data_IF_927163354516
#
_entry.id   IF_927163354516
#
_cell.length_a   1.000
_cell.length_b   1.000
_cell.length_c   1.000
_cell.angle_alpha   90.00
_cell.angle_beta   90.00
_cell.angle_gamma   90.00
#
_symmetry.space_group_name_H-M   'P 1'
#
loop_
_entity.id
_entity.type
_entity.pdbx_description
1 polymer ?
#
# COMPACT_ATOMS: atom_id res chain seq x y z
N UNK A 1 -27.72 0.15 18.85
CA UNK A 1 -26.43 -0.64 18.25
C UNK A 1 -25.89 0.50 18.08
N UNK A 2 -25.10 0.31 19.09
CA UNK A 2 -24.04 1.65 19.36
C UNK A 2 -22.76 0.98 18.65
N UNK A 3 -22.21 2.37 17.73
CA UNK A 3 -20.76 1.42 16.93
C UNK A 3 -19.80 2.02 17.60
N UNK A 4 -19.26 0.90 18.22
CA UNK A 4 -18.25 1.52 19.13
C UNK A 4 -17.16 1.88 18.54
N UNK A 5 -16.69 3.32 18.36
CA UNK A 5 -15.36 4.07 17.78
C UNK A 5 -14.30 3.45 18.02
N UNK A 6 -14.07 2.92 16.72
CA UNK A 6 -12.39 2.36 17.04
C UNK A 6 -11.49 3.47 17.24
N UNK A 7 -10.35 3.17 17.99
CA UNK A 7 -9.27 4.14 18.27
C UNK A 7 -8.56 4.41 16.89
N UNK A 8 -8.49 5.43 16.37
CA UNK A 8 -7.66 5.50 14.89
C UNK A 8 -6.35 5.38 15.32
N UNK A 9 -5.87 4.68 16.23
CA UNK A 9 -4.21 4.09 16.70
C UNK A 9 -4.51 2.88 15.37
N UNK A 10 -5.37 2.21 14.96
CA UNK A 10 -5.18 1.04 14.34
C UNK A 10 -4.96 1.05 12.88
N UNK A 11 -5.53 2.64 12.31
CA UNK A 11 -5.60 2.71 10.86
C UNK A 11 -4.59 3.40 10.38
N UNK A 12 -3.32 3.92 11.14
CA UNK A 12 -2.09 5.02 10.51
C UNK A 12 -1.06 4.52 11.35
N UNK A 13 -0.90 3.05 11.08
CA UNK A 13 0.47 2.35 11.39
C UNK A 13 0.88 1.47 10.17
N UNK A 14 1.73 1.97 9.47
CA UNK A 14 2.75 1.57 8.74
C UNK A 14 3.44 0.11 9.24
N UNK A 15 2.76 -1.00 8.55
CA UNK A 15 3.29 -2.04 9.72
C UNK A 15 4.81 -2.39 9.53
N UNK A 16 5.87 -2.36 10.91
CA UNK A 16 7.28 -2.07 11.09
C UNK A 16 7.66 -2.84 9.80
N UNK A 17 7.29 -3.86 9.82
CA UNK A 17 8.01 -5.08 8.69
C UNK A 17 7.45 -4.39 7.18
N UNK A 18 7.05 -3.73 6.87
CA UNK A 18 6.58 -3.01 5.45
C UNK A 18 7.45 -2.09 5.54
N UNK A 19 7.61 -1.35 6.55
CA UNK A 19 9.14 -0.01 6.42
C UNK A 19 10.30 -1.02 6.48
N UNK A 20 10.59 -1.87 7.20
CA UNK A 20 11.85 -2.31 7.46
C UNK A 20 12.04 -4.00 6.50
N UNK A 21 11.60 -4.09 5.49
CA UNK A 21 11.55 -5.53 4.69
C UNK A 21 12.65 -6.62 4.96
N UNK A 22 13.78 -5.87 5.11
CA UNK A 22 15.37 -6.43 5.42
C UNK A 22 15.18 -7.29 7.36
N UNK A 23 14.40 -6.59 8.09
CA UNK A 23 14.17 -6.86 9.65
C UNK A 23 12.98 -8.13 9.65
N UNK A 24 12.33 -7.81 8.31
CA UNK A 24 11.06 -9.03 8.19
C UNK A 24 11.49 -10.35 8.28
N UNK A 25 12.29 -10.30 7.11
CA UNK A 25 12.95 -10.98 6.04
C UNK A 25 13.72 -12.11 7.58
N UNK A 26 14.56 -11.30 8.03
CA UNK A 26 15.61 -11.78 9.19
C UNK A 26 15.00 -12.76 10.59
N UNK A 27 13.67 -11.87 10.78
CA UNK A 27 12.96 -12.50 11.57
C UNK A 27 11.89 -14.04 11.33
N UNK A 28 11.57 -13.79 9.60
CA UNK A 28 11.23 -14.94 9.19
C UNK A 28 12.22 -16.16 9.42
N UNK A 29 13.33 -15.80 8.98
CA UNK A 29 14.25 -16.91 8.91
C UNK A 29 14.61 -17.05 10.44
N UNK A 30 14.29 -16.51 11.15
CA UNK A 30 14.64 -16.73 12.44
C UNK A 30 13.16 -17.95 13.12
N UNK A 31 12.04 -17.67 12.54
CA UNK A 31 10.82 -18.67 12.47
C UNK A 31 11.22 -19.81 11.97
N UNK A 32 11.77 -19.56 10.65
CA UNK A 32 11.86 -20.76 9.54
C UNK A 32 12.80 -21.90 10.76
N UNK A 33 13.92 -21.23 11.29
CA UNK A 33 15.01 -22.55 11.98
C UNK A 33 14.47 -22.19 13.23
N UNK A 34 13.86 -21.65 13.92
CA UNK A 34 13.37 -22.09 15.17
C UNK A 34 11.97 -23.25 14.81
N UNK A 35 10.86 -23.46 14.25
CA UNK A 35 10.21 -24.50 13.84
C UNK A 35 10.82 -25.76 13.29
N UNK A 36 11.97 -25.43 12.68
CA UNK A 36 12.33 -26.79 11.73
C UNK A 36 13.37 -27.45 13.21
N UNK A 37 13.79 -26.70 13.83
CA UNK A 37 14.91 -27.43 15.44
C UNK A 37 13.78 -27.08 16.17
N UNK A 38 12.42 -26.97 16.31
CA UNK A 38 11.56 -27.33 17.10
C UNK A 38 10.76 -28.49 17.03
N UNK A 39 10.55 -28.89 15.77
CA UNK A 39 10.45 -30.02 14.85
C UNK A 39 11.42 -31.02 14.83
N UNK A 40 12.81 -31.38 15.17
CA UNK A 40 13.93 -32.05 14.85
C UNK A 40 13.92 -32.43 16.76
N UNK A 41 13.70 -31.39 17.79
CA UNK A 41 13.83 -32.06 19.09
C UNK A 41 12.38 -32.57 19.57
N UNK A 42 11.32 -32.15 19.04
CA UNK A 42 10.60 -32.82 20.23
C UNK A 42 9.73 -34.62 19.34
N UNK A 43 10.34 -34.85 17.97
CA UNK A 43 10.29 -36.24 17.48
C UNK A 43 9.16 -36.59 17.46
N UNK A 44 7.87 -36.06 17.75
CA UNK A 44 6.48 -36.66 17.41
C UNK A 44 5.98 -36.35 16.13
N UNK A 45 4.91 -36.61 15.28
CA UNK A 45 4.51 -36.45 14.42
C UNK A 45 3.58 -35.40 14.24
N UNK A 46 3.41 -34.95 16.01
CA UNK A 46 2.19 -34.20 15.76
C UNK A 46 1.99 -32.98 14.80
N UNK A 47 0.59 -33.14 14.32
CA UNK A 47 0.31 -32.02 13.06
C UNK A 47 0.45 -30.38 13.16
N UNK A 48 0.14 -30.34 14.51
CA UNK A 48 0.15 -28.78 15.03
C UNK A 48 1.36 -27.99 14.79
N UNK A 49 2.91 -28.84 14.85
CA UNK A 49 3.90 -28.19 14.45
C UNK A 49 4.08 -27.24 12.69
N UNK A 50 3.56 -28.07 11.80
CA UNK A 50 3.15 -27.25 10.66
C UNK A 50 2.37 -26.36 10.56
N UNK A 51 1.95 -25.74 11.11
CA UNK A 51 1.19 -24.54 11.40
C UNK A 51 1.94 -23.63 11.61
N UNK A 52 2.94 -23.78 12.11
CA UNK A 52 3.87 -22.65 12.91
C UNK A 52 4.90 -22.07 11.46
N UNK A 53 4.65 -23.10 10.69
CA UNK A 53 5.31 -22.40 9.21
C UNK A 53 4.56 -20.94 8.43
N UNK A 54 3.24 -21.12 9.03
CA UNK A 54 2.27 -19.97 8.27
C UNK A 54 2.51 -18.61 9.19
N UNK A 55 3.02 -18.54 10.01
CA UNK A 55 3.53 -17.82 10.82
C UNK A 55 4.36 -16.66 9.62
N UNK A 56 5.76 -17.71 9.81
CA UNK A 56 6.89 -16.88 8.62
C UNK A 56 6.81 -16.57 6.99
N UNK A 57 6.00 -17.62 6.95
CA UNK A 57 5.28 -17.63 5.27
C UNK A 57 4.25 -16.00 5.29
N UNK A 58 3.41 -16.27 6.24
CA UNK A 58 2.79 -14.92 5.82
C UNK A 58 3.19 -13.30 6.12
N UNK A 59 3.72 -13.75 7.13
CA UNK A 59 4.90 -12.16 7.42
C UNK A 59 6.13 -11.68 5.99
N UNK A 60 6.25 -12.87 5.12
CA UNK A 60 7.43 -12.32 4.19
C UNK A 60 6.31 -12.13 3.04
N UNK A 61 5.35 -12.89 2.96
CA UNK A 61 3.89 -12.46 1.75
C UNK A 61 3.63 -11.22 1.80
N UNK A 62 3.25 -10.88 3.20
CA UNK A 62 2.92 -9.17 3.81
C UNK A 62 3.47 -8.31 3.60
N UNK A 63 5.10 -8.43 4.31
CA UNK A 63 6.12 -7.98 4.10
C UNK A 63 6.70 -7.43 2.34
N UNK A 64 6.48 -8.62 1.74
CA UNK A 64 7.04 -8.38 0.02
C UNK A 64 6.24 -8.79 -0.85
N UNK A 65 5.06 -9.00 -0.48
CA UNK A 65 4.11 -9.55 -1.90
C UNK A 65 3.99 -11.26 -2.46
N UNK A 66 3.49 -11.37 -3.74
CA UNK A 66 3.41 -12.17 -4.27
C UNK A 66 4.63 -13.12 -4.16
N UNK A 67 5.70 -12.86 -4.87
CA UNK A 67 6.78 -13.24 -5.45
C UNK A 67 7.67 -13.81 -4.12
N UNK A 68 7.88 -12.77 -3.29
CA UNK A 68 8.63 -12.92 -1.78
C UNK A 68 7.42 -14.25 -1.13
N UNK A 69 6.06 -14.15 -0.44
CA UNK A 69 5.36 -14.97 -0.67
C UNK A 69 5.38 -16.46 -1.06
N UNK A 70 5.41 -16.67 -2.21
CA UNK A 70 5.47 -17.77 -2.96
C UNK A 70 7.01 -18.75 -2.61
N UNK A 71 8.12 -17.88 -2.84
CA UNK A 71 9.41 -18.01 -2.54
C UNK A 71 9.24 -18.84 -1.02
N UNK A 72 8.95 -17.94 -0.32
CA UNK A 72 8.28 -18.46 1.20
C UNK A 72 7.90 -19.86 1.40
N UNK A 73 6.19 -19.91 0.79
CA UNK A 73 6.09 -21.29 1.06
C UNK A 73 6.77 -22.55 0.25
N UNK A 74 7.29 -22.25 -0.71
CA UNK A 74 8.20 -23.61 -1.69
C UNK A 74 9.38 -23.39 -0.29
N UNK A 75 10.27 -22.57 0.42
CA UNK A 75 11.05 -22.57 1.23
C UNK A 75 10.28 -23.95 2.81
N UNK A 76 9.10 -23.10 2.97
CA UNK A 76 8.06 -24.45 4.05
C UNK A 76 7.80 -25.48 3.97
N UNK A 77 7.40 -25.72 2.26
CA UNK A 77 7.48 -27.23 1.81
C UNK A 77 8.77 -28.12 1.79
N UNK A 78 10.04 -27.10 0.74
CA UNK A 78 11.49 -28.14 1.47
C UNK A 78 11.77 -28.32 2.31
N UNK A 79 11.45 -27.12 4.00
CA UNK A 79 12.04 -27.97 5.21
C UNK A 79 10.64 -28.99 5.84
N UNK A 80 9.74 -29.21 5.14
CA UNK A 80 8.80 -30.25 5.45
C UNK A 80 9.39 -31.70 5.20
N UNK A 81 10.03 -31.76 4.06
CA UNK A 81 10.55 -32.66 3.45
C UNK A 81 11.92 -32.97 3.57
N UNK A 82 12.87 -32.28 4.26
CA UNK A 82 14.06 -32.51 4.84
C UNK A 82 13.86 -32.78 6.27
N UNK A 83 12.83 -32.01 6.73
CA UNK A 83 12.72 -33.46 7.82
C UNK A 83 12.02 -34.36 7.87
N UNK A 84 10.56 -35.01 6.77
CA UNK A 84 10.24 -36.23 7.00
C UNK A 84 11.47 -37.08 6.60
N UNK A 85 12.65 -36.74 6.02
CA UNK A 85 13.29 -37.72 5.36
C UNK A 85 14.55 -37.82 6.19
N UNK A 86 14.68 -36.92 7.25
CA UNK A 86 15.75 -36.78 8.40
C UNK A 86 15.32 -38.33 9.34
N UNK A 87 13.56 -38.09 9.43
CA UNK A 87 13.11 -38.83 10.98
C UNK A 87 12.75 -39.73 10.32
N UNK A 88 12.74 -40.34 9.18
CA UNK A 88 12.58 -41.22 8.11
C UNK A 88 10.82 -41.53 8.32
N UNK A 89 10.01 -40.45 8.37
CA UNK A 89 8.50 -40.61 8.17
C UNK A 89 7.74 -40.95 6.51
N UNK A 90 6.83 -41.70 7.02
CA UNK A 90 6.09 -42.25 5.76
C UNK A 90 5.03 -41.63 5.74
N UNK A 91 5.07 -40.80 4.96
CA UNK A 91 3.40 -39.81 4.63
C UNK A 91 3.03 -40.29 3.74
N UNK A 92 1.65 -40.15 3.89
CA UNK A 92 0.84 -41.09 3.10
C UNK A 92 0.50 -39.61 1.95
N UNK A 93 0.03 -40.00 0.93
CA UNK A 93 -0.54 -38.98 -0.43
C UNK A 93 -1.07 -37.76 0.63
N UNK A 94 -2.47 -37.84 0.97
CA UNK A 94 -3.39 -37.08 1.85
C UNK A 94 -2.34 -36.62 2.69
N UNK A 95 -1.65 -36.75 3.84
CA UNK A 95 -0.95 -36.46 4.78
C UNK A 95 0.05 -35.50 4.29
N UNK A 96 0.85 -35.35 2.85
CA UNK A 96 1.77 -34.50 1.80
C UNK A 96 0.59 -33.36 1.86
N UNK A 97 -0.51 -33.85 1.22
CA UNK A 97 -1.27 -32.64 0.72
C UNK A 97 -2.04 -31.71 2.06
N UNK A 98 -2.29 -32.10 3.06
CA UNK A 98 -3.12 -31.86 3.89
C UNK A 98 -1.67 -30.34 4.94
N UNK A 99 -0.34 -30.44 4.49
CA UNK A 99 0.50 -29.52 4.67
C UNK A 99 1.14 -28.74 3.94
N UNK A 100 1.39 -29.41 2.74
CA UNK A 100 2.14 -28.13 1.91
C UNK A 100 0.59 -27.59 0.83
N UNK A 101 -0.12 -27.64 1.08
CA UNK A 101 -1.25 -27.10 0.02
C UNK A 101 -1.82 -25.96 0.94
N UNK A 102 -1.90 -25.77 2.05
CA UNK A 102 -2.16 -24.54 2.89
C UNK A 102 -0.78 -23.59 3.18
N UNK A 103 0.44 -23.88 3.05
CA UNK A 103 1.54 -23.19 3.18
C UNK A 103 2.09 -22.35 1.83
N UNK A 104 1.18 -23.31 0.37
CA UNK A 104 1.63 -22.63 -0.43
C UNK A 104 0.71 -22.02 -1.34
N UNK A 105 -0.55 -22.10 -0.77
CA UNK A 105 -1.60 -21.06 -1.29
C UNK A 105 -1.80 -20.11 -0.26
N UNK A 106 -1.44 -20.12 1.23
CA UNK A 106 -1.46 -19.03 2.41
C UNK A 106 -0.03 -18.41 1.57
N UNK A 107 0.93 -18.64 1.47
CA UNK A 107 2.16 -17.41 0.38
C UNK A 107 1.91 -16.98 -0.90
N UNK A 108 0.75 -17.94 -1.71
CA UNK A 108 0.23 -17.39 -3.06
C UNK A 108 -0.41 -16.12 -2.62
N UNK A 109 -1.55 -16.97 -1.98
CA UNK A 109 -3.17 -15.67 -1.92
C UNK A 109 -3.04 -14.96 -1.20
N UNK A 110 -2.22 -14.71 0.20
CA UNK A 110 -1.66 -13.41 0.63
C UNK A 110 -0.57 -12.81 0.67
N UNK A 111 0.16 -12.97 -0.49
CA UNK A 111 1.08 -12.46 -1.41
C UNK A 111 0.09 -11.85 -2.76
N UNK A 112 -0.87 -12.33 -3.15
CA UNK A 112 -1.80 -11.81 -4.16
C UNK A 112 -2.47 -10.84 -3.68
N UNK A 113 -3.07 -10.70 -2.28
CA UNK A 113 -4.04 -10.02 -1.52
C UNK A 113 -3.07 -9.01 -1.47
N UNK A 114 -1.69 -9.14 -1.09
CA UNK A 114 -0.80 -7.71 -0.35
C UNK A 114 -0.51 -7.04 -1.88
N UNK A 115 -0.28 -7.37 -2.87
CA UNK A 115 0.00 -6.75 -3.95
C UNK A 115 -1.42 -6.33 -4.72
N UNK A 116 -2.08 -6.63 -4.71
CA UNK A 116 -3.67 -6.48 -5.05
C UNK A 116 -3.99 -5.01 -3.76
N UNK A 117 -3.84 -5.23 -2.53
CA UNK A 117 -4.08 -3.67 -1.61
C UNK A 117 -3.17 -2.64 -1.94
N UNK A 118 -1.52 -2.86 -2.29
CA UNK A 118 -1.05 -1.80 -2.82
C UNK A 118 -1.39 -1.26 -4.04
N UNK A 119 -1.73 -2.00 -5.11
CA UNK A 119 -1.89 -1.28 -6.16
C UNK A 119 -3.33 -0.22 -5.78
N UNK A 120 -4.33 -1.22 -5.17
CA UNK A 120 -5.56 -0.20 -5.09
C UNK A 120 -5.28 0.75 -4.06
N UNK A 121 -4.38 1.15 -3.28
CA UNK A 121 -3.80 2.29 -2.39
C UNK A 121 -3.18 3.27 -3.26
N UNK A 122 -2.25 2.83 -3.88
CA UNK A 122 -1.52 3.97 -4.97
C UNK A 122 -2.46 4.40 -5.80
N UNK A 123 -3.11 3.70 -6.69
CA UNK A 123 -4.70 3.67 -7.15
C UNK A 123 -4.98 4.74 -6.85
N UNK A 124 -5.83 4.94 -5.78
CA UNK A 124 -6.44 5.78 -4.52
C UNK A 124 -5.84 6.49 -4.48
N UNK A 125 -4.59 7.17 -3.92
CA UNK A 125 -3.48 8.40 -4.07
C UNK A 125 -3.63 9.23 -5.21
N UNK A 126 -3.32 8.33 -6.21
CA UNK A 126 -3.36 9.38 -7.41
C UNK A 126 -5.01 9.88 -8.02
N UNK A 127 -5.57 8.97 -7.43
CA UNK A 127 -7.36 9.86 -7.80
C UNK A 127 -7.53 10.66 -7.10
N UNK A 128 -7.03 10.44 -5.61
CA UNK A 128 -7.38 11.69 -4.61
C UNK A 128 -6.67 13.02 -5.10
N UNK A 129 -5.42 12.79 -5.32
CA UNK A 129 -4.47 13.91 -5.51
C UNK A 129 -5.18 14.56 -7.21
N UNK A 130 -5.61 13.62 -7.89
CA UNK A 130 -6.38 14.66 -9.17
C UNK A 130 -7.51 15.32 -8.76
N UNK A 131 -8.64 14.26 -8.15
CA UNK A 131 -9.61 14.61 -7.24
C UNK A 131 -9.54 16.64 -6.39
N UNK A 132 -8.39 16.71 -6.25
CA UNK A 132 -7.79 17.95 -5.02
C UNK A 132 -7.42 19.07 -6.25
N UNK A 133 -6.54 18.40 -7.36
CA UNK A 133 -5.96 19.49 -8.28
C UNK A 133 -7.72 19.96 -9.16
N UNK A 134 -8.29 19.02 -9.54
CA UNK A 134 -10.09 19.30 -10.21
C UNK A 134 -10.51 20.23 -9.54
N UNK A 135 -10.51 20.53 -7.79
CA UNK A 135 -11.63 21.16 -7.26
C UNK A 135 -11.01 22.23 -6.92
N UNK A 136 -9.41 22.20 -7.12
CA UNK A 136 -8.90 23.67 -6.81
C UNK A 136 -9.52 24.36 -7.66
N UNK A 137 -8.94 23.97 -9.37
CA UNK A 137 -9.62 24.91 -10.95
C UNK A 137 -10.60 25.23 -10.42
N UNK A 138 -11.49 25.17 -9.79
CA UNK A 138 -13.09 25.14 -9.80
C UNK A 138 -13.10 26.43 -9.10
N UNK A 139 -12.01 26.38 -7.81
CA UNK A 139 -12.46 27.31 -7.00
C UNK A 139 -11.83 28.68 -7.15
N UNK A 140 -10.38 28.49 -7.70
CA UNK A 140 -9.74 29.25 -8.74
C UNK A 140 -10.97 29.72 -10.16
N UNK A 141 -11.67 28.86 -10.72
CA UNK A 141 -12.31 29.54 -12.19
C UNK A 141 -13.08 30.90 -11.04
N UNK A 142 -14.34 30.40 -10.19
CA UNK A 142 -15.27 31.08 -9.41
C UNK A 142 -14.66 32.31 -8.69
N UNK A 143 -13.33 31.98 -8.23
CA UNK A 143 -12.83 33.94 -7.57
C UNK A 143 -12.17 34.80 -8.98
N UNK A 144 -11.93 34.17 -9.84
CA UNK A 144 -11.74 35.08 -11.02
C UNK A 144 -12.78 35.72 -11.21
N UNK A 145 -13.66 34.85 -11.89
CA UNK A 145 -15.16 35.49 -12.39
C UNK A 145 -16.10 36.40 -11.29
N UNK A 146 -15.62 36.29 -10.10
CA UNK A 146 -16.47 37.00 -9.06
C UNK A 146 -15.41 38.77 -9.27
N UNK A 147 -13.97 38.08 -9.28
CA UNK A 147 -13.56 39.89 -9.63
C UNK A 147 -13.66 40.11 -10.83
N UNK A 148 -13.36 39.67 -11.56
CA UNK A 148 -14.14 40.45 -13.08
C UNK A 148 -15.39 41.11 -12.74
N UNK A 149 -16.18 40.19 -12.40
CA UNK A 149 -18.01 40.76 -12.33
C UNK A 149 -17.62 41.90 -11.40
N UNK A 150 -16.77 42.10 -10.55
CA UNK A 150 -17.09 43.21 -9.58
C UNK A 150 -16.12 44.25 -10.41
N UNK A 151 -14.88 44.07 -10.87
CA UNK A 151 -14.13 45.38 -12.11
C UNK A 151 -15.11 46.00 -12.62
N UNK A 152 -16.01 44.74 -13.77
CA UNK A 152 -17.17 45.62 -14.57
C UNK A 152 -17.75 46.34 -14.51
N UNK A 153 -18.41 45.76 -12.82
CA UNK A 153 -19.64 46.57 -11.98
C UNK A 153 -18.68 48.13 -12.05
N UNK A 154 -17.62 48.25 -11.40
CA UNK A 154 -17.24 49.41 -11.49
C UNK A 154 -16.65 50.53 -12.16
N UNK A 155 -16.34 49.98 -13.77
CA UNK A 155 -16.51 50.27 -14.84
C UNK A 155 -17.63 50.80 -15.55
N UNK A 156 -18.86 50.19 -15.12
CA UNK A 156 -20.22 50.51 -15.63
C UNK A 156 -20.90 51.56 -14.84
N UNK A 157 -20.14 51.44 -13.45
CA UNK A 157 -20.95 52.88 -12.59
C UNK A 157 -20.11 54.09 -12.78
N UNK A 158 -19.07 54.09 -13.63
CA UNK A 158 -17.93 55.19 -14.51
C UNK A 158 -16.50 55.51 -12.95
N UNK A 159 -16.52 54.81 -12.32
CA UNK A 159 -15.19 54.24 -11.56
C UNK A 159 -14.38 53.63 -11.98
N UNK A 160 -13.57 53.93 -12.90
CA UNK A 160 -12.90 53.97 -14.25
C UNK A 160 -11.31 53.36 -13.16
N UNK A 161 -10.73 54.10 -12.71
CA UNK A 161 -9.63 53.25 -12.02
C UNK A 161 -9.62 52.86 -10.47
N UNK A 162 -10.46 52.57 -9.63
CA UNK A 162 -11.52 51.70 -9.08
C UNK A 162 -11.75 50.15 -9.82
N UNK A 163 -12.27 49.89 -11.01
CA UNK A 163 -12.17 49.24 -12.07
C UNK A 163 -11.16 48.51 -12.80
N UNK A 164 -10.41 49.40 -12.69
CA UNK A 164 -9.10 48.87 -13.27
C UNK A 164 -7.91 48.07 -12.76
N UNK A 165 -7.94 49.08 -10.62
CA UNK A 165 -7.23 48.42 -10.05
C UNK A 165 -7.94 46.80 -9.26
N UNK A 166 -9.12 46.74 -9.44
CA UNK A 166 -10.16 45.19 -8.95
C UNK A 166 -9.32 44.21 -9.91
N UNK A 167 -9.09 45.09 -11.37
CA UNK A 167 -8.65 44.04 -12.65
C UNK A 167 -7.32 43.47 -12.57
N UNK A 168 -6.46 44.46 -12.22
CA UNK A 168 -5.32 44.21 -12.41
C UNK A 168 -4.57 43.34 -11.11
N UNK A 169 -5.32 43.19 -10.03
CA UNK A 169 -5.16 42.41 -8.77
C UNK A 169 -5.88 41.31 -9.15
N UNK A 170 -6.81 40.98 -9.56
CA UNK A 170 -7.81 39.88 -10.05
C UNK A 170 -6.62 39.13 -10.92
N UNK A 171 -6.05 39.94 -11.87
CA UNK A 171 -5.06 39.21 -13.01
C UNK A 171 -3.37 38.78 -12.47
N UNK A 172 -2.83 39.46 -11.55
CA UNK A 172 -2.03 39.01 -10.50
C UNK A 172 -2.06 37.86 -9.59
N UNK A 173 -3.45 37.56 -8.87
CA UNK A 173 -3.92 36.71 -8.02
C UNK A 173 -3.92 35.76 -9.27
N UNK A 174 -4.82 35.45 -10.18
CA UNK A 174 -4.70 34.37 -11.20
C UNK A 174 -3.67 33.76 -11.39
N UNK A 175 -2.52 34.59 -12.07
CA UNK A 175 -1.38 34.26 -12.10
C UNK A 175 -0.09 33.54 -11.13
N UNK A 176 -0.72 33.87 -9.83
CA UNK A 176 -0.48 33.34 -8.43
C UNK A 176 -0.68 31.84 -8.36
N UNK A 177 -1.67 32.08 -8.80
CA UNK A 177 -2.66 30.59 -8.19
C UNK A 177 -2.97 29.60 -9.54
N UNK A 178 -2.44 29.72 -10.72
CA UNK A 178 -2.45 28.78 -11.71
C UNK A 178 -0.90 28.79 -11.70
N UNK A 179 0.19 28.99 -11.38
CA UNK A 179 1.57 29.07 -11.42
C UNK A 179 1.63 27.89 -10.63
N UNK A 180 1.01 28.22 -8.91
CA UNK A 180 0.98 27.10 -7.70
C UNK A 180 0.12 25.61 -8.52
N UNK A 181 -1.03 25.62 -8.81
CA UNK A 181 -1.55 24.81 -9.68
C UNK A 181 -1.03 24.09 -10.65
N UNK A 182 0.16 24.45 -11.70
CA UNK A 182 0.87 23.89 -12.99
C UNK A 182 2.14 23.28 -11.90
N UNK A 183 2.48 23.83 -10.57
CA UNK A 183 3.39 23.39 -9.83
C UNK A 183 3.49 21.47 -9.28
N UNK A 184 2.07 22.15 -8.99
CA UNK A 184 1.42 20.55 -8.21
C UNK A 184 1.02 19.84 -9.18
N UNK A 185 0.77 19.98 -10.51
CA UNK A 185 0.25 19.59 -11.43
C UNK A 185 1.93 18.67 -11.96
N UNK A 186 2.37 19.29 -11.82
CA UNK A 186 4.35 18.99 -12.56
C UNK A 186 4.31 17.45 -11.42
N UNK A 187 4.07 18.33 -10.09
CA UNK A 187 5.15 17.22 -9.05
C UNK A 187 3.96 16.11 -8.99
N UNK A 188 2.89 15.77 -9.52
CA UNK A 188 1.98 15.15 -9.33
C UNK A 188 2.81 14.11 -10.55
N UNK A 189 2.44 14.40 -11.96
CA UNK A 189 3.31 13.68 -12.80
C UNK A 189 4.55 12.86 -12.71
N UNK A 190 5.65 14.04 -12.20
CA UNK A 190 6.87 13.41 -11.66
C UNK A 190 6.52 12.54 -10.83
N UNK A 191 5.40 11.74 -9.93
CA UNK A 191 5.59 10.39 -8.80
C UNK A 191 5.40 9.29 -9.94
N UNK A 192 5.40 9.26 -10.78
CA UNK A 192 4.83 7.98 -12.04
C UNK A 192 6.18 7.64 -12.37
N UNK A 193 6.93 6.62 -11.81
CA UNK A 193 7.99 5.68 -12.39
C UNK A 193 7.28 5.44 -13.97
N UNK A 194 8.00 6.09 -14.42
CA UNK A 194 8.06 5.89 -16.20
C UNK A 194 8.64 4.12 -16.16
N UNK A 195 7.45 3.28 -15.89
CA UNK A 195 7.75 1.82 -16.11
C UNK A 195 8.35 1.44 -17.58
N UNK A 196 9.12 2.15 -18.52
CA UNK A 196 9.64 2.02 -19.90
C UNK A 196 10.38 0.52 -19.75
N UNK A 197 10.43 -0.38 -20.48
CA UNK A 197 11.19 -1.86 -21.03
C UNK A 197 11.01 -2.80 -20.10
#
# INVERSE_FOLDING_TARGET
MTAFPVPAAWASGDLWFRRRPGLAMAVAGVLFVGVLALRLLTGTPVDAYSLLYALPVALVATASGLRAGTVAGVVAVGLTVVWAALQDVSLTPTGWASRVLPLLLLGVLLGHATDRERRAELERRRLQAAALLHREAIEINDSLVQGMAAARWSLDAGDVDRGMDILDRTIVQAQDLVSDLIRRADMGERTEPTARD
#
